data_IF_179639748362
#
_entry.id   IF_179639748362
#
_cell.length_a   1.000
_cell.length_b   1.000
_cell.length_c   1.000
_cell.angle_alpha   90.00
_cell.angle_beta   90.00
_cell.angle_gamma   90.00
#
_symmetry.space_group_name_H-M   'P 1'
#
loop_
_entity.id
_entity.type
_entity.pdbx_description
1 polymer ?
#
# COMPACT_ATOMS: atom_id res chain seq x y z
N UNK A 1 -5.34 5.70 3.40
CA UNK A 1 -5.15 6.61 4.37
C UNK A 1 -3.75 6.56 5.07
N UNK A 2 -3.11 7.71 5.31
CA UNK A 2 -1.75 7.47 5.59
C UNK A 2 -1.65 7.50 6.84
N UNK A 3 -1.15 7.26 7.81
CA UNK A 3 -1.22 7.26 9.61
C UNK A 3 -0.66 8.73 9.99
N UNK A 4 -0.32 9.28 9.26
CA UNK A 4 0.05 11.11 9.66
C UNK A 4 -0.53 11.61 8.63
N UNK A 5 -0.86 11.73 7.78
CA UNK A 5 -1.83 13.03 6.75
C UNK A 5 -3.08 12.60 6.48
N UNK A 6 -4.16 11.34 6.70
CA UNK A 6 -5.43 11.77 6.39
C UNK A 6 -5.83 10.95 5.09
N UNK A 7 -6.44 11.64 4.28
CA UNK A 7 -6.91 11.21 3.12
C UNK A 7 -5.96 11.70 2.25
N UNK A 8 -5.01 10.48 1.34
CA UNK A 8 -3.76 10.77 0.17
C UNK A 8 -4.65 10.74 -0.81
N UNK A 9 -4.73 11.80 -1.36
CA UNK A 9 -5.28 12.44 -2.79
C UNK A 9 -4.26 12.82 -4.13
N UNK A 10 -4.11 12.36 -4.95
CA UNK A 10 -2.84 12.98 -6.24
C UNK A 10 -2.59 11.89 -7.21
N UNK A 11 -1.29 12.41 -7.33
CA UNK A 11 -0.39 11.28 -8.11
C UNK A 11 0.30 10.36 -7.18
N UNK A 12 0.72 9.38 -6.95
CA UNK A 12 1.04 8.55 -5.76
C UNK A 12 1.84 7.62 -6.46
N UNK A 13 2.72 7.23 -6.29
CA UNK A 13 3.69 6.21 -6.25
C UNK A 13 3.72 4.74 -5.40
N UNK A 14 3.06 3.79 -5.80
CA UNK A 14 3.13 2.47 -4.80
C UNK A 14 4.06 1.93 -4.93
N UNK A 15 4.36 1.02 -3.59
CA UNK A 15 5.50 0.05 -3.62
C UNK A 15 4.70 -1.01 -3.15
N UNK A 16 4.87 -2.46 -3.42
CA UNK A 16 4.50 -3.81 -2.54
C UNK A 16 5.83 -4.31 -2.58
N UNK A 17 6.78 -4.98 -1.35
CA UNK A 17 7.67 -4.80 -0.73
C UNK A 17 7.56 -6.55 0.12
N UNK A 18 8.24 -7.73 -0.41
CA UNK A 18 8.11 -8.72 0.18
C UNK A 18 9.50 -8.52 1.45
N UNK A 19 8.76 -8.46 3.15
CA UNK A 19 9.54 -8.55 4.41
C UNK A 19 10.11 -9.89 4.40
N UNK A 20 10.95 -10.22 5.52
CA UNK A 20 11.07 -10.83 6.13
C UNK A 20 10.08 -11.97 6.62
N UNK A 21 10.23 -13.31 6.67
CA UNK A 21 8.97 -13.96 7.50
C UNK A 21 7.74 -14.27 6.40
N UNK A 22 8.12 -13.60 5.23
CA UNK A 22 6.76 -13.93 4.12
C UNK A 22 5.53 -12.92 4.12
N UNK A 23 6.10 -11.77 4.38
CA UNK A 23 5.18 -10.91 5.12
C UNK A 23 4.65 -9.55 3.48
N UNK A 24 4.10 -8.97 3.37
CA UNK A 24 4.27 -8.05 2.55
C UNK A 24 3.83 -6.69 3.33
N UNK A 25 5.00 -5.61 2.39
CA UNK A 25 4.80 -4.24 3.31
C UNK A 25 3.78 -3.42 1.96
N UNK A 26 3.62 -2.47 2.29
CA UNK A 26 3.12 -1.19 1.27
C UNK A 26 3.36 0.28 1.62
N UNK A 27 4.06 0.72 0.98
CA UNK A 27 4.66 1.95 1.37
C UNK A 27 4.14 3.07 -0.51
N UNK A 28 3.59 3.86 0.10
CA UNK A 28 3.30 4.59 -1.08
C UNK A 28 4.32 6.34 -0.99
N UNK A 29 4.56 7.38 -1.84
CA UNK A 29 4.97 8.80 -2.39
C UNK A 29 4.10 8.83 -2.68
N UNK A 30 4.39 10.65 -2.54
CA UNK A 30 4.02 11.41 -3.73
C UNK A 30 5.02 10.95 -4.89
N UNK A 31 4.51 11.27 -6.42
CA UNK A 31 5.29 11.04 -7.43
C UNK A 31 6.53 12.05 -7.43
N UNK A 32 7.49 11.60 -7.41
CA UNK A 32 8.85 11.97 -7.50
C UNK A 32 8.97 12.91 -5.57
N UNK A 33 8.35 12.88 -4.82
CA UNK A 33 9.00 12.91 -3.68
C UNK A 33 10.24 11.93 -3.22
N UNK A 34 10.84 12.47 -2.02
CA UNK A 34 11.81 11.88 -1.71
C UNK A 34 11.35 10.41 -0.68
N UNK A 35 10.56 11.30 0.26
CA UNK A 35 9.66 10.30 1.35
C UNK A 35 8.59 9.53 1.27
N UNK A 36 8.65 8.18 1.72
CA UNK A 36 7.88 7.06 1.50
C UNK A 36 6.85 7.21 3.15
N UNK A 37 5.69 6.73 3.01
CA UNK A 37 4.76 6.74 3.57
C UNK A 37 4.26 5.20 3.86
N UNK A 38 4.22 4.84 5.20
CA UNK A 38 3.44 2.72 4.91
C UNK A 38 1.73 3.75 5.29
N UNK A 39 1.22 2.47 4.49
CA UNK A 39 -0.33 2.93 3.84
C UNK A 39 -0.86 2.60 5.23
N UNK A 40 -2.18 3.40 5.68
CA UNK A 40 -2.47 3.10 7.17
C UNK A 40 -3.56 2.13 7.48
N UNK A 41 -3.38 1.09 8.07
CA UNK A 41 -3.43 -0.30 8.06
C UNK A 41 -3.21 -1.37 7.44
N UNK A 42 -2.04 -1.31 6.52
CA UNK A 42 -1.15 -1.75 6.18
C UNK A 42 -0.06 -2.24 7.36
N UNK A 43 -0.65 -3.24 8.21
CA UNK A 43 0.40 -3.95 9.14
C UNK A 43 1.03 -4.93 8.25
N UNK A 44 1.83 -5.13 8.31
CA UNK A 44 2.53 -6.26 7.35
C UNK A 44 1.98 -7.56 7.58
N UNK A 45 1.09 -7.79 6.27
CA UNK A 45 -0.02 -9.19 6.24
C UNK A 45 1.18 -10.39 6.07
N UNK A 46 0.64 -11.80 6.36
CA UNK A 46 1.15 -12.59 5.75
C UNK A 46 0.72 -12.25 4.27
N UNK A 47 1.82 -12.79 3.31
CA UNK A 47 1.22 -12.63 1.75
C UNK A 47 1.02 -14.07 1.42
N UNK A 48 -0.64 -13.27 0.49
CA UNK A 48 -1.63 -14.98 0.47
C UNK A 48 -0.79 -15.37 -0.48
N UNK A 49 -1.35 -16.82 -1.13
CA UNK A 49 -0.60 -17.67 -2.15
C UNK A 49 -0.86 -16.91 -3.84
N UNK A 50 -1.38 -16.09 -3.58
CA UNK A 50 -1.83 -15.32 -5.39
C UNK A 50 -0.85 -14.44 -5.07
N UNK A 51 0.63 -13.98 -4.58
CA UNK A 51 1.61 -13.52 -4.00
C UNK A 51 1.55 -11.73 -4.65
N UNK A 52 2.77 -11.64 -3.99
CA UNK A 52 3.14 -10.11 -4.68
C UNK A 52 2.24 -8.79 -5.72
N UNK A 53 2.46 -9.79 -6.70
CA UNK A 53 2.10 -9.17 -7.83
C UNK A 53 0.33 -9.23 -8.06
N UNK A 54 -0.72 -10.19 -7.30
CA UNK A 54 -1.97 -10.11 -6.97
C UNK A 54 -2.46 -8.61 -5.89
N UNK A 55 -1.65 -8.38 -4.94
CA UNK A 55 -1.28 -7.89 -3.85
C UNK A 55 -1.28 -6.85 -4.03
N UNK A 56 -0.57 -6.31 -4.97
CA UNK A 56 0.24 -5.03 -5.83
C UNK A 56 -1.29 -4.74 -6.59
N UNK A 57 -1.84 -5.48 -7.02
CA UNK A 57 -3.17 -4.71 -8.39
C UNK A 57 -4.34 -4.81 -7.38
N UNK A 58 -4.14 -5.09 -6.82
CA UNK A 58 -5.68 -5.23 -5.19
C UNK A 58 -5.64 -3.75 -4.82
N UNK A 59 -4.55 -3.64 -4.26
CA UNK A 59 -3.91 -2.51 -3.89
C UNK A 59 -4.11 -0.33 -4.69
N UNK A 60 -3.60 -1.23 -5.81
CA UNK A 60 -3.81 0.24 -6.83
C UNK A 60 -5.81 0.05 -7.33
N UNK A 61 -6.35 -0.90 -7.63
CA UNK A 61 -7.69 -0.87 -7.62
C UNK A 61 -8.32 -0.05 -6.22
N UNK A 62 -8.33 -0.62 -5.24
CA UNK A 62 -8.80 0.19 -4.20
C UNK A 62 -8.46 1.40 -4.40
N UNK A 63 -6.96 1.69 -4.02
CA UNK A 63 -6.71 3.25 -4.33
C UNK A 63 -7.50 4.20 -5.57
N UNK A 64 -7.40 3.55 -6.53
CA UNK A 64 -8.37 4.13 -7.83
C UNK A 64 -9.78 4.51 -7.66
N UNK A 65 -10.47 3.43 -7.00
CA UNK A 65 -11.70 3.84 -6.56
C UNK A 65 -11.99 4.84 -5.41
N UNK A 66 -10.90 4.95 -5.03
CA UNK A 66 -11.39 6.36 -3.80
C UNK A 66 -11.67 6.57 -2.70
N UNK A 67 -11.63 5.04 -2.12
CA UNK A 67 -12.25 4.74 -0.79
C UNK A 67 -11.44 5.10 0.60
N UNK A 68 -10.01 5.46 0.24
CA UNK A 68 -9.41 5.18 1.05
C UNK A 68 -8.39 4.47 1.41
N UNK A 69 -7.50 4.11 0.44
CA UNK A 69 -7.33 2.36 0.63
C UNK A 69 -6.42 2.02 2.49
N UNK A 70 -7.14 1.22 3.09
CA UNK A 70 -6.94 -0.08 3.60
C UNK A 70 -6.24 -1.14 2.92
N UNK A 71 -5.60 -1.60 3.69
CA UNK A 71 -4.66 -3.42 3.17
C UNK A 71 -5.52 -4.25 3.22
N UNK A 72 -6.54 -4.95 2.28
CA UNK A 72 -7.30 -6.48 2.76
C UNK A 72 -6.27 -7.27 4.86
N UNK A 73 -7.79 -7.30 4.96
CA UNK A 73 -7.38 -8.10 6.48
C UNK A 73 -6.97 -9.44 6.10
#
# INVERSE_FOLDING_TARGET
MTDDVGIVTGDLTVATTLQPGGRAALTVQYTGAEEWYHLTGSSPAPLSPAGLTALHREVLERLRAGGGAQAPS
#
